data_IF_843444928074
#
_entry.id   IF_843444928074
#
_cell.length_a   1.000
_cell.length_b   1.000
_cell.length_c   1.000
_cell.angle_alpha   90.00
_cell.angle_beta   90.00
_cell.angle_gamma   90.00
#
_symmetry.space_group_name_H-M   'P 1'
#
loop_
_entity.id
_entity.type
_entity.pdbx_description
1 polymer ?
#
# COMPACT_ATOMS: atom_id res chain seq x y z
N UNK A 1 -21.48 -3.16 25.70
CA UNK A 1 -20.13 -3.61 25.66
C UNK A 1 -19.19 -3.46 27.15
N UNK A 2 -19.03 -4.98 27.33
CA UNK A 2 -17.58 -4.23 28.58
C UNK A 2 -16.62 -3.76 28.57
N UNK A 3 -16.21 -2.70 29.54
CA UNK A 3 -15.23 -1.40 29.83
C UNK A 3 -14.18 -2.29 29.68
N UNK A 4 -14.24 -3.85 29.83
CA UNK A 4 -12.83 -4.29 30.81
C UNK A 4 -12.24 -4.65 29.63
N UNK A 5 -12.54 -5.33 28.42
CA UNK A 5 -11.58 -5.21 27.05
C UNK A 5 -10.72 -4.17 26.73
N UNK A 6 -11.86 -3.11 26.28
CA UNK A 6 -11.22 -1.67 26.36
C UNK A 6 -10.00 -1.12 26.95
N UNK A 7 -10.39 -0.81 28.52
CA UNK A 7 -9.60 -0.71 29.03
C UNK A 7 -7.93 -1.30 29.36
N UNK A 8 -8.30 -2.49 29.56
CA UNK A 8 -7.12 -3.76 29.06
C UNK A 8 -5.93 -3.42 27.79
N UNK A 9 -6.92 -3.29 26.87
CA UNK A 9 -6.57 -3.08 25.58
C UNK A 9 -5.46 -1.52 25.42
N UNK A 10 -6.41 -0.69 26.19
CA UNK A 10 -5.67 0.83 26.15
C UNK A 10 -4.67 1.24 26.88
N UNK A 11 -4.29 -0.06 28.11
CA UNK A 11 -3.53 0.16 28.76
C UNK A 11 -1.92 -0.55 28.19
N UNK A 12 -2.86 -1.63 27.79
CA UNK A 12 -1.61 -2.79 26.91
C UNK A 12 -0.83 -1.92 25.70
N UNK A 13 -1.85 -1.34 25.17
CA UNK A 13 -1.16 -0.37 23.71
C UNK A 13 -0.02 0.87 24.77
N UNK A 14 -0.29 1.29 25.59
CA UNK A 14 0.17 2.08 26.15
C UNK A 14 1.85 1.46 26.63
N UNK A 15 1.75 0.79 26.77
CA UNK A 15 3.10 -0.14 27.03
C UNK A 15 3.89 -0.40 25.98
N UNK A 16 3.23 -0.89 24.76
CA UNK A 16 3.85 -0.72 23.89
C UNK A 16 5.16 0.36 23.25
N UNK A 17 6.56 -0.43 23.42
CA UNK A 17 7.29 0.67 22.51
C UNK A 17 8.12 -0.26 21.77
N UNK A 18 8.11 0.96 20.65
CA UNK A 18 8.41 0.47 19.32
C UNK A 18 9.78 0.89 18.68
N UNK A 19 10.25 1.73 19.94
CA UNK A 19 11.51 3.09 19.29
C UNK A 19 12.68 2.00 18.76
N UNK A 20 12.73 0.95 19.12
CA UNK A 20 13.72 -0.36 18.37
C UNK A 20 13.40 -0.07 16.91
N UNK A 21 12.48 -0.47 16.71
CA UNK A 21 11.71 -0.51 15.41
C UNK A 21 11.92 0.53 14.62
N UNK A 22 11.15 1.87 14.94
CA UNK A 22 11.69 3.10 14.16
C UNK A 22 12.58 3.34 14.25
N UNK A 23 13.48 2.96 15.29
CA UNK A 23 15.63 3.52 15.01
C UNK A 23 15.89 2.55 13.36
N UNK A 24 15.37 1.19 13.69
CA UNK A 24 15.67 0.41 12.18
C UNK A 24 15.34 0.76 11.09
N UNK A 25 13.71 1.58 11.39
CA UNK A 25 13.02 1.91 10.40
C UNK A 25 13.79 2.92 9.19
N UNK A 26 14.23 4.31 10.21
CA UNK A 26 14.86 5.17 9.81
C UNK A 26 16.19 4.97 9.29
N UNK A 27 17.11 3.81 9.80
CA UNK A 27 18.00 3.19 9.21
C UNK A 27 17.96 3.18 7.94
N UNK A 28 17.01 2.03 7.78
CA UNK A 28 16.27 1.85 6.32
C UNK A 28 16.17 2.58 5.02
N UNK A 29 15.38 3.58 5.82
CA UNK A 29 14.77 5.13 5.13
C UNK A 29 15.97 5.58 4.65
N UNK A 30 17.03 5.72 5.31
CA UNK A 30 18.64 6.22 5.22
C UNK A 30 19.37 5.64 4.08
N UNK A 31 19.59 4.02 3.99
CA UNK A 31 19.92 3.63 3.52
C UNK A 31 19.26 3.35 1.90
N UNK A 32 17.72 3.56 1.95
CA UNK A 32 17.08 3.59 0.53
C UNK A 32 17.42 4.98 -0.41
N UNK A 33 17.20 6.01 1.01
CA UNK A 33 17.66 7.44 0.30
C UNK A 33 18.76 7.99 -0.69
N UNK A 34 19.95 6.76 0.30
CA UNK A 34 21.55 6.74 -0.23
C UNK A 34 21.37 5.77 -1.45
N UNK A 35 21.18 4.72 -1.78
CA UNK A 35 20.83 4.17 -2.73
C UNK A 35 20.21 4.93 -3.82
N UNK A 36 19.52 5.79 -3.80
CA UNK A 36 18.19 6.43 -5.07
C UNK A 36 19.53 7.51 -5.74
N UNK A 37 20.25 8.36 -4.75
CA UNK A 37 21.53 9.00 -4.80
C UNK A 37 22.42 8.65 -5.35
N UNK A 38 22.90 7.30 -5.16
CA UNK A 38 24.14 6.72 -6.08
C UNK A 38 23.35 6.21 -7.75
N UNK A 39 21.93 5.77 -7.32
CA UNK A 39 21.61 5.64 -8.96
C UNK A 39 21.63 6.59 -9.52
N UNK A 40 21.45 7.53 -9.03
CA UNK A 40 20.83 9.21 -9.92
C UNK A 40 21.83 9.57 -10.28
N UNK A 41 23.59 9.54 -9.59
CA UNK A 41 24.71 9.77 -9.76
C UNK A 41 25.25 9.03 -11.15
N UNK A 42 24.77 8.09 -11.23
CA UNK A 42 25.63 7.06 -11.99
C UNK A 42 24.60 7.01 -13.24
N UNK A 43 23.55 7.36 -13.06
CA UNK A 43 22.89 7.92 -14.50
C UNK A 43 23.16 9.34 -14.95
N UNK A 44 23.48 10.19 -14.44
CA UNK A 44 23.77 11.10 -14.71
C UNK A 44 25.09 10.95 -15.48
N UNK A 45 26.15 10.35 -15.06
CA UNK A 45 27.27 9.95 -15.47
C UNK A 45 27.17 8.88 -16.81
N UNK A 46 26.20 8.00 -16.37
CA UNK A 46 26.71 7.37 -18.05
C UNK A 46 25.34 8.38 -19.36
N UNK A 47 24.76 9.24 -18.62
CA UNK A 47 24.54 10.34 -19.87
C UNK A 47 25.37 11.15 -20.19
N UNK A 48 26.11 11.55 -19.85
CA UNK A 48 27.88 12.32 -20.00
C UNK A 48 28.57 11.40 -20.63
N UNK A 49 29.03 10.34 -20.33
CA UNK A 49 29.25 9.11 -21.40
C UNK A 49 28.95 8.83 -22.61
N UNK A 50 27.58 8.67 -22.54
CA UNK A 50 26.94 8.35 -23.95
C UNK A 50 26.85 9.67 -24.61
N UNK A 51 26.70 11.15 -24.38
CA UNK A 51 27.08 12.52 -25.02
C UNK A 51 28.50 12.59 -25.58
N UNK A 52 29.16 12.38 -24.55
CA UNK A 52 30.66 11.99 -25.35
C UNK A 52 30.97 10.92 -26.36
N UNK A 53 30.80 9.69 -26.24
CA UNK A 53 30.55 8.67 -27.14
C UNK A 53 29.54 9.68 -28.40
N UNK A 54 28.77 10.60 -28.21
CA UNK A 54 28.26 11.25 -29.69
C UNK A 54 29.03 12.12 -30.30
N UNK A 55 29.79 12.84 -29.41
CA UNK A 55 30.43 13.91 -29.46
C UNK A 55 31.76 13.53 -30.57
N UNK A 56 32.30 12.20 -29.85
CA UNK A 56 33.53 11.49 -30.56
C UNK A 56 33.04 11.08 -32.02
N UNK A 57 31.91 10.78 -32.17
CA UNK A 57 31.83 10.26 -33.52
C UNK A 57 31.23 11.51 -34.42
N UNK A 58 30.84 12.41 -34.35
CA UNK A 58 30.78 13.95 -34.73
C UNK A 58 31.76 13.97 -35.06
N UNK A 59 32.78 14.36 -33.86
CA UNK A 59 34.23 14.75 -34.15
C UNK A 59 35.25 14.07 -35.29
N UNK A 60 34.73 12.51 -34.81
CA UNK A 60 35.65 11.34 -35.84
C UNK A 60 34.80 11.58 -37.36
N UNK A 61 33.63 12.14 -37.60
CA UNK A 61 33.00 12.02 -39.11
C UNK A 61 33.90 13.42 -39.64
N UNK A 62 34.06 14.56 -39.04
CA UNK A 62 34.74 15.88 -39.21
C UNK A 62 36.28 16.02 -39.38
N UNK A 63 36.88 15.10 -38.60
CA UNK A 63 38.46 14.55 -38.65
C UNK A 63 38.56 13.36 -39.52
N UNK A 64 37.47 12.59 -40.13
CA UNK A 64 37.61 12.02 -41.29
C UNK A 64 37.71 12.45 -42.49
N UNK A 65 36.96 13.48 -42.66
CA UNK A 65 37.22 14.77 -43.81
C UNK A 65 38.74 15.40 -44.02
N UNK A 66 39.12 15.83 -42.78
CA UNK A 66 40.41 16.65 -42.41
C UNK A 66 41.41 15.88 -42.23
N UNK A 67 41.77 14.76 -42.06
CA UNK A 67 42.64 13.53 -42.14
C UNK A 67 42.77 13.48 -43.50
N UNK A 68 41.89 12.78 -44.73
CA UNK A 68 41.66 12.53 -45.84
C UNK A 68 42.07 13.87 -46.40
N UNK A 69 41.62 15.17 -45.97
CA UNK A 69 42.40 16.62 -46.88
C UNK A 69 43.66 16.53 -46.25
N UNK A 70 44.33 16.22 -45.39
CA UNK A 70 45.59 16.46 -44.41
C UNK A 70 46.38 15.09 -45.10
N UNK A 71 45.64 14.09 -45.08
CA UNK A 71 46.45 12.76 -46.12
C UNK A 71 46.91 13.28 -47.72
N UNK A 72 46.20 14.06 -48.39
CA UNK A 72 46.00 14.50 -49.36
C UNK A 72 47.21 15.46 -49.67
N UNK A 73 47.41 17.00 -48.34
CA UNK A 73 48.36 17.69 -48.24
C UNK A 73 49.53 16.91 -47.74
N UNK A 74 49.86 15.91 -47.70
CA UNK A 74 50.77 15.35 -47.41
C UNK A 74 51.16 15.35 -45.51
N UNK A 75 50.39 15.35 -44.61
CA UNK A 75 50.91 14.95 -43.49
C UNK A 75 50.75 14.08 -42.91
N UNK A 76 51.71 13.80 -41.90
CA UNK A 76 51.32 11.88 -41.26
C UNK A 76 50.21 12.33 -40.25
N UNK A 77 49.52 11.13 -40.43
CA UNK A 77 48.22 10.80 -39.47
C UNK A 77 48.19 10.06 -38.49
N UNK A 78 49.47 9.96 -37.59
CA UNK A 78 49.54 9.70 -36.44
C UNK A 78 49.22 10.42 -35.79
N UNK A 79 49.89 12.42 -35.93
CA UNK A 79 49.50 12.69 -34.77
C UNK A 79 48.33 13.91 -34.69
N UNK A 80 47.41 13.32 -35.53
CA UNK A 80 46.00 14.05 -35.39
C UNK A 80 45.33 12.59 -34.79
N UNK A 81 45.52 11.52 -34.66
CA UNK A 81 44.73 10.11 -33.80
C UNK A 81 45.18 10.07 -32.61
N UNK A 82 46.56 11.14 -31.83
CA UNK A 82 46.98 10.64 -30.09
C UNK A 82 45.81 11.63 -29.36
N UNK A 83 44.98 12.67 -29.27
CA UNK A 83 43.87 13.19 -28.76
C UNK A 83 42.95 12.83 -28.57
N UNK A 84 42.65 11.84 -29.35
CA UNK A 84 41.20 10.92 -28.82
C UNK A 84 40.97 10.77 -27.69
N UNK A 85 39.74 10.93 -26.79
CA UNK A 85 39.42 10.18 -25.36
C UNK A 85 39.22 8.84 -25.64
N UNK A 86 40.14 7.66 -25.03
CA UNK A 86 39.90 6.42 -25.39
C UNK A 86 38.47 5.51 -24.66
N UNK A 87 37.58 5.22 -26.57
CA UNK A 87 36.52 5.15 -26.76
C UNK A 87 36.25 3.43 -25.78
N UNK A 88 37.31 2.73 -25.89
CA UNK A 88 37.13 1.57 -25.04
C UNK A 88 36.50 1.37 -23.60
N UNK A 89 37.81 2.81 -23.12
CA UNK A 89 37.25 2.78 -21.62
C UNK A 89 36.18 3.46 -21.32
N UNK A 90 35.38 4.74 -22.04
CA UNK A 90 34.54 4.79 -22.14
C UNK A 90 32.99 3.65 -22.17
N UNK A 91 33.10 2.63 -23.28
CA UNK A 91 32.34 1.52 -23.21
C UNK A 91 32.42 1.02 -21.95
N UNK A 92 33.66 0.72 -21.28
CA UNK A 92 33.72 -0.44 -19.96
C UNK A 92 33.37 0.59 -18.88
N UNK A 93 33.29 1.53 -18.99
CA UNK A 93 33.17 2.23 -17.97
C UNK A 93 31.65 2.91 -18.11
N UNK A 94 30.66 2.69 -18.83
CA UNK A 94 29.19 2.57 -19.25
C UNK A 94 29.02 1.46 -18.41
N UNK A 95 29.19 0.12 -19.19
CA UNK A 95 29.43 -1.25 -18.96
C UNK A 95 29.07 -1.82 -17.37
N UNK A 96 30.23 -1.30 -16.52
CA UNK A 96 30.47 -1.38 -15.27
C UNK A 96 29.35 -0.24 -14.54
N UNK A 97 29.18 0.61 -14.69
CA UNK A 97 27.73 1.67 -14.56
C UNK A 97 26.19 0.99 -14.40
N UNK A 98 26.56 0.18 -15.30
CA UNK A 98 24.86 -0.19 -15.94
C UNK A 98 24.85 -1.51 -15.24
N UNK A 99 25.75 -2.28 -14.67
CA UNK A 99 25.96 -3.13 -13.92
C UNK A 99 25.74 -2.74 -12.48
N UNK A 100 26.52 -1.96 -11.53
CA UNK A 100 26.41 -1.36 -10.77
C UNK A 100 24.56 -0.56 -10.48
N UNK A 101 24.19 -0.45 -11.18
CA UNK A 101 22.80 0.27 -11.48
C UNK A 101 22.06 -1.15 -11.25
N UNK A 102 22.49 -2.11 -11.44
CA UNK A 102 21.30 -2.96 -11.69
C UNK A 102 22.08 -4.03 -10.38
N UNK A 103 22.96 -4.20 -9.39
CA UNK A 103 23.42 -4.26 -7.96
C UNK A 103 22.83 -3.35 -7.06
N UNK A 104 22.62 -1.97 -7.39
CA UNK A 104 21.90 -0.94 -6.45
C UNK A 104 20.57 -0.88 -6.48
N UNK A 105 19.81 -1.59 -7.92
CA UNK A 105 18.35 -1.63 -7.58
C UNK A 105 17.83 -3.38 -7.23
N UNK A 106 18.83 -4.28 -7.36
CA UNK A 106 18.43 -5.48 -6.01
C UNK A 106 18.42 -5.19 -4.64
N UNK A 107 19.68 -4.28 -3.80
CA UNK A 107 19.71 -3.69 -2.54
C UNK A 107 18.47 -2.67 -2.03
N UNK A 108 18.22 -2.07 -3.35
CA UNK A 108 17.07 -0.95 -2.73
C UNK A 108 15.57 -2.00 -2.93
N UNK A 109 15.48 -3.32 -3.44
CA UNK A 109 14.41 -4.03 -3.64
C UNK A 109 14.21 -4.92 -2.10
N UNK A 110 15.86 -5.69 -1.77
CA UNK A 110 15.75 -5.56 -0.52
C UNK A 110 15.96 -4.95 0.88
N UNK A 111 16.23 -4.21 1.00
CA UNK A 111 15.86 -3.05 1.57
C UNK A 111 14.31 -2.73 2.04
N UNK A 112 13.38 -2.95 1.12
CA UNK A 112 12.37 -2.59 1.12
C UNK A 112 11.52 -3.69 1.61
N UNK A 113 11.73 -4.86 1.11
CA UNK A 113 11.62 -6.34 1.49
C UNK A 113 11.75 -6.12 3.04
N UNK A 114 12.71 -5.36 3.74
CA UNK A 114 12.99 -5.87 5.32
C UNK A 114 12.31 -4.74 5.87
N UNK A 115 12.01 -3.48 5.24
CA UNK A 115 10.82 -2.45 5.70
C UNK A 115 9.65 -3.06 5.99
N UNK A 116 9.04 -3.81 5.05
CA UNK A 116 7.80 -4.07 5.09
C UNK A 116 7.67 -5.63 5.90
N UNK A 117 8.71 -6.49 6.08
CA UNK A 117 8.74 -7.14 7.08
C UNK A 117 8.65 -6.81 8.84
N UNK A 118 9.29 -5.36 8.23
CA UNK A 118 9.16 -5.02 9.86
C UNK A 118 8.38 -4.63 10.47
N UNK A 119 7.49 -3.85 9.41
CA UNK A 119 6.38 -2.99 9.53
C UNK A 119 4.87 -4.00 9.65
N UNK A 120 5.28 -5.24 8.90
CA UNK A 120 4.53 -6.93 9.69
C UNK A 120 4.39 -7.35 10.67
N UNK A 121 6.02 -7.11 11.27
CA UNK A 121 5.60 -7.48 12.42
C UNK A 121 5.51 -6.88 13.60
N UNK A 122 5.81 -5.62 13.74
CA UNK A 122 5.10 -4.71 14.65
C UNK A 122 4.01 -4.34 14.57
N UNK A 123 3.02 -4.24 13.25
CA UNK A 123 1.35 -4.75 13.50
C UNK A 123 1.09 -5.88 14.11
N UNK A 124 2.09 -6.87 13.91
CA UNK A 124 1.38 -8.56 14.64
C UNK A 124 1.65 -7.91 15.85
N UNK A 125 2.65 -7.24 16.49
CA UNK A 125 2.77 -7.00 18.02
C UNK A 125 1.52 -6.58 18.49
N UNK A 126 1.29 -5.39 17.93
CA UNK A 126 -0.31 -4.34 18.06
C UNK A 126 -1.65 -5.25 18.19
N UNK A 127 -1.89 -6.56 16.90
CA UNK A 127 -2.89 -6.95 16.86
C UNK A 127 -2.75 -8.02 17.73
N UNK A 128 -1.24 -8.59 18.48
CA UNK A 128 -1.73 -9.70 19.50
C UNK A 128 -2.46 -9.44 20.48
N UNK A 129 -2.04 -7.76 21.16
CA UNK A 129 -2.38 -6.62 22.21
C UNK A 129 -3.90 -6.36 22.08
N UNK A 130 -4.60 -6.52 20.79
CA UNK A 130 -5.80 -6.11 20.48
C UNK A 130 -6.63 -7.44 20.37
N UNK A 131 -6.33 -8.42 20.45
CA UNK A 131 -6.95 -9.78 20.17
C UNK A 131 -7.84 -10.28 20.95
N UNK A 132 -8.13 -9.88 22.45
CA UNK A 132 -8.85 -9.96 23.64
C UNK A 132 -10.48 -8.64 22.78
N UNK A 133 -9.92 -7.73 22.77
CA UNK A 133 -10.55 -6.52 22.43
C UNK A 133 -11.81 -7.08 20.71
N UNK A 134 -10.73 -7.37 19.99
CA UNK A 134 -11.24 -8.05 18.82
C UNK A 134 -12.30 -9.13 18.76
N UNK A 135 -12.08 -10.05 19.80
CA UNK A 135 -12.77 -11.20 20.04
C UNK A 135 -14.21 -10.73 21.12
N UNK A 136 -14.00 -9.64 21.68
CA UNK A 136 -15.44 -8.98 22.71
C UNK A 136 -15.64 -8.42 21.36
N UNK A 137 -15.71 -7.84 20.97
CA UNK A 137 -16.18 -7.32 19.59
C UNK A 137 -17.66 -8.15 18.90
N UNK A 138 -16.12 -9.25 17.99
CA UNK A 138 -16.98 -10.44 17.44
C UNK A 138 -18.19 -11.40 18.84
N UNK A 139 -18.02 -11.26 19.60
CA UNK A 139 -19.26 -11.81 20.49
C UNK A 139 -20.38 -10.46 20.77
N UNK A 140 -19.74 -9.56 20.50
CA UNK A 140 -21.36 -8.60 20.75
C UNK A 140 -21.74 -8.70 19.47
N UNK A 141 -21.23 -8.54 18.07
CA UNK A 141 -21.32 -8.73 16.86
C UNK A 141 -22.48 -9.56 16.85
N UNK A 142 -21.79 -10.83 17.20
CA UNK A 142 -22.47 -12.14 17.17
C UNK A 142 -24.22 -11.95 17.90
N UNK A 143 -23.91 -11.77 18.53
CA UNK A 143 -25.37 -11.34 20.12
C UNK A 143 -26.57 -10.39 19.27
N UNK A 144 -25.81 -9.61 18.48
CA UNK A 144 -26.95 -8.25 17.94
C UNK A 144 -27.30 -9.22 16.69
N UNK A 145 -26.77 -9.87 16.21
CA UNK A 145 -27.14 -10.78 15.09
C UNK A 145 -28.20 -11.62 15.51
N UNK A 146 -27.87 -12.19 16.46
CA UNK A 146 -28.73 -13.23 17.30
C UNK A 146 -30.74 -12.62 17.77
N UNK A 147 -29.86 -11.31 18.24
CA UNK A 147 -31.43 -10.64 18.38
C UNK A 147 -32.01 -9.90 17.54
N UNK A 148 -31.69 -9.99 16.05
CA UNK A 148 -31.97 -9.66 15.01
C UNK A 148 -33.02 -10.61 14.54
N UNK A 149 -32.16 -11.85 14.56
CA UNK A 149 -33.08 -12.80 13.92
C UNK A 149 -33.95 -13.64 14.55
N UNK A 150 -33.99 -13.29 15.77
CA UNK A 150 -34.99 -13.57 16.99
C UNK A 150 -36.22 -12.68 16.64
N UNK A 151 -35.86 -11.15 16.56
CA UNK A 151 -37.14 -9.79 16.30
C UNK A 151 -37.52 -10.70 14.60
N UNK A 152 -36.49 -11.23 13.64
CA UNK A 152 -37.26 -11.26 12.29
C UNK A 152 -38.16 -12.15 12.80
N UNK A 153 -38.21 -13.48 13.72
CA UNK A 153 -38.73 -14.40 14.01
C UNK A 153 -40.06 -14.20 14.58
N UNK A 154 -40.30 -13.39 15.39
CA UNK A 154 -40.99 -12.73 16.18
C UNK A 154 -42.24 -12.00 15.03
N UNK A 155 -41.87 -10.93 14.43
CA UNK A 155 -42.04 -10.69 13.02
C UNK A 155 -43.03 -11.72 12.49
N UNK A 156 -42.28 -12.76 11.99
CA UNK A 156 -43.00 -13.47 10.80
C UNK A 156 -44.01 -14.19 11.76
N UNK A 157 -44.05 -14.54 12.85
CA UNK A 157 -44.84 -15.07 13.53
C UNK A 157 -46.13 -14.26 13.59
N UNK A 158 -46.22 -12.94 14.10
CA UNK A 158 -47.22 -12.02 14.25
C UNK A 158 -47.85 -12.09 12.72
N UNK A 159 -47.16 -11.76 11.53
CA UNK A 159 -47.81 -11.94 10.29
C UNK A 159 -48.34 -12.79 10.19
N UNK A 160 -47.73 -14.00 10.37
CA UNK A 160 -48.27 -15.08 9.77
C UNK A 160 -49.77 -15.62 10.95
N UNK A 161 -49.87 -14.76 12.40
CA UNK A 161 -51.15 -15.52 12.70
C UNK A 161 -52.20 -14.09 12.61
N UNK A 162 -51.96 -12.93 11.95
CA UNK A 162 -52.72 -11.82 12.36
C UNK A 162 -52.81 -10.79 10.73
N UNK A 163 -51.82 -11.43 9.57
CA UNK A 163 -52.18 -11.15 8.39
C UNK A 163 -51.56 -9.68 7.99
N UNK A 164 -51.05 -8.74 9.33
CA UNK A 164 -50.56 -7.75 9.27
C UNK A 164 -48.46 -7.68 9.10
N UNK A 165 -47.88 -6.38 8.59
CA UNK A 165 -46.89 -6.40 9.08
C UNK A 165 -45.86 -6.66 8.03
N UNK A 166 -46.58 -6.78 6.63
CA UNK A 166 -45.35 -7.81 5.89
C UNK A 166 -44.22 -6.76 5.28
N UNK A 167 -44.02 -5.38 5.86
CA UNK A 167 -43.01 -4.67 5.19
C UNK A 167 -42.14 -5.10 6.15
N UNK A 168 -42.06 -4.77 7.09
CA UNK A 168 -41.20 -4.65 8.50
C UNK A 168 -40.75 -6.49 8.60
N UNK A 169 -41.12 -7.40 8.09
CA UNK A 169 -40.85 -8.48 7.77
C UNK A 169 -39.73 -8.67 6.69
N UNK A 170 -40.49 -8.02 5.71
CA UNK A 170 -39.52 -8.20 4.36
C UNK A 170 -37.93 -7.27 5.37
N UNK A 171 -38.19 -6.14 5.59
CA UNK A 171 -36.84 -5.20 6.07
C UNK A 171 -36.09 -6.18 7.31
N UNK A 172 -36.56 -6.56 8.18
CA UNK A 172 -35.50 -7.73 9.16
C UNK A 172 -35.28 -8.80 8.63
N UNK A 173 -35.81 -9.19 7.67
CA UNK A 173 -35.65 -9.99 6.47
C UNK A 173 -34.15 -10.07 5.91
N UNK A 174 -34.22 -8.90 5.66
CA UNK A 174 -32.74 -7.83 4.14
C UNK A 174 -31.80 -7.83 5.70
N UNK A 175 -32.12 -7.21 7.06
CA UNK A 175 -31.01 -7.37 7.65
C UNK A 175 -30.79 -8.46 8.23
N UNK A 176 -31.40 -9.40 8.68
CA UNK A 176 -31.05 -11.01 8.56
C UNK A 176 -30.06 -11.59 7.66
N UNK A 177 -30.30 -11.29 6.70
CA UNK A 177 -29.67 -11.42 5.74
C UNK A 177 -28.26 -11.45 5.63
N UNK A 178 -28.43 -9.83 5.32
CA UNK A 178 -27.34 -9.15 5.80
C UNK A 178 -26.11 -9.20 6.96
N UNK A 179 -26.40 -10.11 8.30
CA UNK A 179 -25.80 -10.24 8.83
C UNK A 179 -24.76 -10.91 8.72
N UNK A 180 -25.45 -12.29 8.21
CA UNK A 180 -24.97 -14.02 7.42
C UNK A 180 -24.54 -13.61 6.36
N UNK A 181 -24.63 -12.57 5.21
CA UNK A 181 -23.75 -12.65 3.88
C UNK A 181 -22.39 -11.99 4.42
N UNK A 182 -21.94 -11.57 2.56
CA UNK A 182 -21.09 -10.44 2.57
C UNK A 182 -21.12 -8.99 2.68
N UNK A 183 -21.22 -8.77 3.93
CA UNK A 183 -21.08 -7.03 4.30
C UNK A 183 -22.46 -6.45 3.60
N UNK A 184 -23.64 -7.04 3.39
CA UNK A 184 -24.93 -6.73 2.78
C UNK A 184 -25.69 -5.45 3.66
N UNK A 185 -25.39 -5.28 5.81
CA UNK A 185 -25.64 -4.82 6.15
C UNK A 185 -25.12 -3.55 6.18
N UNK A 186 -24.41 -3.01 5.42
CA UNK A 186 -23.25 -1.88 5.59
C UNK A 186 -23.46 -0.97 3.97
N UNK A 187 -23.89 -2.13 2.96
CA UNK A 187 -23.53 -1.09 1.76
C UNK A 187 -24.24 -0.20 1.30
N UNK A 188 -25.27 0.73 2.31
CA UNK A 188 -26.41 1.56 2.18
C UNK A 188 -25.34 2.63 2.68
N UNK A 189 -24.58 2.57 3.71
CA UNK A 189 -23.53 4.17 3.92
C UNK A 189 -22.21 3.54 3.81
N UNK A 190 -21.60 4.92 3.11
CA UNK A 190 -20.62 5.44 2.83
C UNK A 190 -19.41 5.26 3.56
N UNK A 191 -20.12 5.27 4.75
CA UNK A 191 -18.85 5.03 6.08
C UNK A 191 -19.72 5.13 7.25
N UNK A 192 -19.06 4.13 8.44
CA UNK A 192 -19.42 4.06 9.06
C UNK A 192 -18.56 4.35 10.44
N UNK A 193 -18.90 5.41 11.19
CA UNK A 193 -18.27 6.08 12.97
C UNK A 193 -17.89 4.96 13.51
N UNK A 194 -16.35 4.96 13.66
CA UNK A 194 -16.12 3.93 14.75
C UNK A 194 -16.53 4.51 16.61
N UNK A 195 -17.09 3.37 17.05
CA UNK A 195 -17.31 4.04 18.72
C UNK A 195 -16.43 4.94 19.18
N UNK A 196 -16.80 5.78 19.67
CA UNK A 196 -16.19 6.85 20.56
C UNK A 196 -14.90 6.11 21.41
N UNK A 197 -15.13 5.22 21.94
CA UNK A 197 -14.65 4.06 22.92
C UNK A 197 -13.48 3.21 21.86
N UNK A 198 -13.94 2.94 21.12
CA UNK A 198 -12.81 2.23 20.25
C UNK A 198 -11.88 2.85 19.99
N UNK A 199 -12.40 4.24 18.94
CA UNK A 199 -11.34 5.21 18.65
C UNK A 199 -10.50 5.82 19.91
N UNK A 200 -10.92 5.90 21.17
CA UNK A 200 -10.34 5.92 22.62
C UNK A 200 -9.00 5.37 22.42
N UNK A 201 -9.23 3.78 22.26
CA UNK A 201 -8.55 2.79 22.50
C UNK A 201 -7.37 2.60 21.23
N UNK A 202 -7.84 3.25 20.22
CA UNK A 202 -6.98 3.22 19.20
C UNK A 202 -5.38 4.53 19.17
N UNK A 203 -6.26 5.32 19.72
CA UNK A 203 -5.82 7.12 20.35
C UNK A 203 -4.33 6.42 21.51
N UNK A 204 -4.78 5.84 22.17
CA UNK A 204 -3.56 4.76 23.46
C UNK A 204 -2.35 4.07 22.16
N UNK A 205 -2.53 3.86 21.03
CA UNK A 205 -1.66 3.15 20.35
C UNK A 205 -0.76 4.06 19.99
N UNK A 206 1.26 3.82 20.15
CA UNK A 206 2.06 4.86 20.03
C UNK A 206 1.39 5.12 18.12
N UNK A 207 1.82 6.63 18.32
CA UNK A 207 1.92 7.07 16.99
C UNK A 207 3.19 6.86 16.26
N UNK A 208 3.40 5.93 15.79
CA UNK A 208 4.46 5.22 14.96
C UNK A 208 4.62 4.84 13.68
N UNK A 209 5.71 5.05 13.10
CA UNK A 209 5.79 4.76 11.38
C UNK A 209 6.16 3.85 11.28
N UNK A 210 6.61 2.59 12.34
CA UNK A 210 6.91 1.42 12.33
C UNK A 210 5.26 1.08 11.70
N UNK A 211 4.26 1.42 12.52
CA UNK A 211 2.70 0.93 12.26
C UNK A 211 1.93 1.24 11.40
N UNK A 212 2.00 2.36 10.34
CA UNK A 212 1.12 2.89 9.71
C UNK A 212 0.00 1.96 8.79
N UNK A 213 -0.85 2.15 9.45
CA UNK A 213 -2.25 1.86 9.17
C UNK A 213 -3.10 3.24 9.26
N UNK A 214 -3.87 3.46 8.56
CA UNK A 214 -4.69 4.75 9.06
C UNK A 214 -5.81 4.35 9.94
N UNK A 215 -5.30 5.20 11.02
CA UNK A 215 -6.72 5.11 12.11
C UNK A 215 -7.85 5.93 11.49
N UNK A 216 -8.62 5.25 10.71
CA UNK A 216 -9.74 5.91 10.26
C UNK A 216 -10.94 5.99 11.16
N UNK A 217 -11.27 7.29 11.72
CA UNK A 217 -12.50 7.25 12.82
C UNK A 217 -13.91 7.15 12.10
N UNK A 218 -13.57 6.73 10.54
CA UNK A 218 -14.57 5.82 9.81
C UNK A 218 -14.04 4.73 8.86
N UNK A 219 -14.97 3.78 8.73
CA UNK A 219 -14.67 2.33 8.23
C UNK A 219 -15.27 2.69 6.96
N UNK A 220 -14.15 2.65 5.93
CA UNK A 220 -15.12 3.31 4.64
C UNK A 220 -15.53 1.95 4.28
N UNK A 221 -16.66 1.55 3.70
CA UNK A 221 -17.47 0.52 3.27
C UNK A 221 -17.13 -0.01 1.80
N UNK A 222 -16.31 -1.35 1.23
CA UNK A 222 -16.25 -1.60 -0.08
C UNK A 222 -17.48 -1.23 -0.95
N UNK A 223 -16.95 -0.50 -1.79
CA UNK A 223 -18.04 -0.24 -3.09
C UNK A 223 -18.94 -1.28 -3.45
N UNK A 224 -19.50 -1.20 -3.08
CA UNK A 224 -20.39 -2.53 -3.80
C UNK A 224 -21.23 -1.84 -5.07
N UNK A 225 -20.38 -2.00 -6.01
CA UNK A 225 -21.51 -1.41 -7.48
C UNK A 225 -23.07 -2.11 -8.21
N UNK A 226 -22.68 -3.18 -7.57
CA UNK A 226 -24.10 -4.15 -7.66
C UNK A 226 -25.43 -3.20 -6.47
N UNK A 227 -25.39 -2.35 -5.53
CA UNK A 227 -26.74 -2.15 -4.89
C UNK A 227 -27.64 -1.72 -5.88
N UNK A 228 -27.50 -0.81 -6.93
CA UNK A 228 -28.94 -0.54 -7.67
C UNK A 228 -29.56 -1.58 -8.85
N UNK A 229 -28.62 -2.98 -8.63
CA UNK A 229 -28.66 -4.32 -9.00
C UNK A 229 -29.46 -5.10 -8.82
N UNK A 230 -29.80 -5.24 -7.27
CA UNK A 230 -30.20 -5.88 -6.04
C UNK A 230 -31.57 -5.07 -6.16
N UNK A 231 -31.73 -4.00 -6.43
CA UNK A 231 -33.35 -2.72 -6.06
C UNK A 231 -33.69 -3.14 -6.96
N UNK A 232 -33.24 -3.04 -8.14
CA UNK A 232 -33.99 -3.33 -9.29
C UNK A 232 -34.42 -4.98 -9.46
N UNK A 233 -33.67 -5.63 -9.17
CA UNK A 233 -34.23 -7.29 -9.25
C UNK A 233 -35.60 -7.22 -7.87
N UNK A 234 -35.40 -6.64 -6.89
CA UNK A 234 -36.30 -6.35 -6.09
C UNK A 234 -37.69 -5.60 -6.58
N UNK A 235 -37.54 -4.75 -6.85
CA UNK A 235 -38.48 -4.01 -7.88
C UNK A 235 -39.79 -4.34 -8.57
N UNK A 236 -38.52 -5.60 -9.72
CA UNK A 236 -39.51 -5.89 -10.72
C UNK A 236 -40.14 -7.44 -9.94
N UNK A 237 -40.42 -7.63 -8.80
CA UNK A 237 -41.30 -8.44 -8.56
C UNK A 237 -42.38 -8.48 -7.73
N UNK A 238 -42.94 -6.77 -7.95
CA UNK A 238 -44.14 -5.94 -7.07
C UNK A 238 -44.40 -5.32 -8.14
N UNK A 239 -45.34 -5.95 -9.22
CA UNK A 239 -46.51 -5.87 -10.05
C UNK A 239 -47.12 -6.74 -10.69
N UNK A 240 -48.63 -6.89 -10.47
CA UNK A 240 -49.48 -8.23 -10.80
C UNK A 240 -48.88 -9.24 -11.68
#
# INVERSE_FOLDING_TARGET
>A
MDMKPLEQTARAFATLDFSAEEARLAELEAERDNIDAAIERANARRTEISQAQRDWRDAERVSASNVADALLGGAHAAEVTALAPDAEALKEEFANLSAAIGELRRRYDDVQAEMNTLRTHTRGKAAAVAQPLADALRAQAKRAAEELLECYAGLQALHTAIGAGAREVGQARHAAAGCIGNDRLLSWRSGIPVPPMVAQVLDALPQSKALVAGCGQTVLTPENSDHLSVIAALSDRTLP
#
